data_IF_972217485614
#
_entry.id   IF_972217485614
#
_cell.length_a   1.000
_cell.length_b   1.000
_cell.length_c   1.000
_cell.angle_alpha   90.00
_cell.angle_beta   90.00
_cell.angle_gamma   90.00
#
_symmetry.space_group_name_H-M   'P 1'
#
loop_
_entity.id
_entity.type
_entity.pdbx_description
1 polymer ?
#
# COMPACT_ATOMS: atom_id res chain seq x y z
N UNK A 1 1.78 39.80 -9.10
CA UNK A 1 1.11 39.83 -7.89
C UNK A 1 0.67 38.11 -7.63
N UNK A 2 1.04 37.38 -6.66
CA UNK A 2 0.71 35.88 -6.20
C UNK A 2 -0.87 36.06 -5.78
N UNK A 3 -1.68 35.47 -6.71
CA UNK A 3 -3.09 35.57 -6.02
C UNK A 3 -3.14 34.45 -5.17
N UNK A 4 -3.25 34.68 -4.07
CA UNK A 4 -3.12 34.06 -2.82
C UNK A 4 -4.42 32.95 -3.01
N UNK A 5 -4.51 31.81 -3.85
CA UNK A 5 -5.68 30.69 -3.61
C UNK A 5 -6.61 30.71 -2.25
N UNK A 6 -7.47 31.18 -2.34
CA UNK A 6 -8.06 30.78 -0.93
C UNK A 6 -8.50 29.47 -1.10
N UNK A 7 -8.11 28.67 -0.10
CA UNK A 7 -8.34 27.23 -0.16
C UNK A 7 -10.28 27.18 0.46
N UNK A 8 -10.66 26.21 -0.25
CA UNK A 8 -12.03 26.14 0.21
C UNK A 8 -12.00 25.44 1.46
N UNK A 9 -11.14 24.64 1.79
CA UNK A 9 -10.91 23.67 2.82
C UNK A 9 -9.79 24.54 3.92
N UNK A 10 -10.54 24.36 5.16
CA UNK A 10 -10.17 25.00 6.36
C UNK A 10 -8.89 23.68 6.87
N UNK A 11 -8.08 24.38 7.78
CA UNK A 11 -7.20 23.05 8.27
C UNK A 11 -7.84 22.22 9.56
N UNK A 12 -9.81 22.88 9.92
CA UNK A 12 -9.63 22.12 10.93
C UNK A 12 -11.01 20.73 10.18
N UNK A 13 -11.06 21.46 8.44
CA UNK A 13 -11.62 20.39 7.59
C UNK A 13 -11.24 19.62 6.82
N UNK A 14 -9.66 20.01 6.76
CA UNK A 14 -8.61 18.67 6.24
C UNK A 14 -8.35 18.11 7.85
N UNK A 15 -8.11 18.38 9.37
CA UNK A 15 -8.02 17.33 10.14
C UNK A 15 -9.35 16.65 10.38
N UNK A 16 -10.12 16.86 9.86
CA UNK A 16 -11.39 16.31 10.06
C UNK A 16 -11.87 15.12 9.21
N UNK A 17 -11.32 15.33 7.90
CA UNK A 17 -10.97 14.28 6.53
C UNK A 17 -10.08 13.40 7.39
N UNK A 18 -8.66 13.45 7.94
CA UNK A 18 -7.56 12.88 8.36
C UNK A 18 -8.16 11.81 9.17
N UNK A 19 -8.86 12.40 10.39
CA UNK A 19 -9.80 11.60 11.44
C UNK A 19 -10.56 10.63 11.11
N UNK A 20 -11.46 11.27 10.52
CA UNK A 20 -12.13 10.18 9.64
C UNK A 20 -11.22 9.04 9.17
N UNK A 21 -10.73 8.93 8.24
CA UNK A 21 -9.47 8.33 7.42
C UNK A 21 -9.08 7.68 8.42
N UNK A 22 -8.40 7.38 9.09
CA UNK A 22 -7.57 6.74 10.31
C UNK A 22 -8.61 5.70 11.53
N UNK A 23 -9.55 6.35 11.19
CA UNK A 23 -10.60 5.86 12.41
C UNK A 23 -11.90 4.95 11.46
N UNK A 24 -11.74 4.80 10.78
CA UNK A 24 -12.86 4.35 9.83
C UNK A 24 -12.61 3.59 8.43
N UNK A 25 -10.93 4.06 8.26
CA UNK A 25 -10.44 3.19 6.69
C UNK A 25 -11.07 1.71 6.76
N UNK A 26 -10.68 0.99 7.57
CA UNK A 26 -10.93 -0.57 8.52
C UNK A 26 -12.38 -0.50 8.90
N UNK A 27 -13.01 -0.07 9.09
CA UNK A 27 -13.98 0.13 9.80
C UNK A 27 -15.40 -0.80 8.88
N UNK A 28 -15.59 -0.70 7.80
CA UNK A 28 -16.28 -1.13 6.73
C UNK A 28 -15.89 -2.73 6.09
N UNK A 29 -16.23 -3.77 6.74
CA UNK A 29 -16.03 -5.12 6.44
C UNK A 29 -16.53 -5.31 5.04
N UNK A 30 -16.17 -4.88 4.17
CA UNK A 30 -16.54 -4.92 2.63
C UNK A 30 -15.86 -5.59 1.81
N UNK A 31 -15.64 -6.81 1.43
CA UNK A 31 -14.97 -7.59 0.75
C UNK A 31 -15.23 -6.76 -0.60
N UNK A 32 -16.35 -6.36 -1.36
CA UNK A 32 -16.83 -5.61 -2.73
C UNK A 32 -15.90 -4.54 -2.95
N UNK A 33 -15.50 -3.52 -2.25
CA UNK A 33 -15.49 -1.90 -2.18
C UNK A 33 -14.29 -1.68 -1.28
N UNK A 34 -13.72 -2.28 -0.33
CA UNK A 34 -12.84 -2.09 0.63
C UNK A 34 -12.89 -0.92 1.53
N UNK A 35 -11.56 -0.36 1.57
CA UNK A 35 -12.03 1.06 1.88
C UNK A 35 -12.55 2.40 1.32
N UNK A 36 -13.18 1.77 -0.13
CA UNK A 36 -14.14 3.21 -0.98
C UNK A 36 -15.21 3.62 0.35
N UNK A 37 -15.93 2.84 1.43
CA UNK A 37 -16.51 3.23 2.09
C UNK A 37 -16.31 4.56 2.85
N UNK A 38 -15.04 4.51 3.65
CA UNK A 38 -14.06 5.61 4.51
C UNK A 38 -13.60 6.80 3.24
N UNK A 39 -13.63 6.44 2.11
CA UNK A 39 -13.88 7.97 1.21
C UNK A 39 -15.00 8.81 1.24
N UNK A 40 -16.22 7.67 0.38
CA UNK A 40 -17.43 8.01 0.71
C UNK A 40 -17.71 9.51 2.25
N UNK A 41 -17.77 8.62 3.11
CA UNK A 41 -17.15 9.51 4.77
C UNK A 41 -16.88 10.27 4.96
N UNK A 42 -15.43 10.23 4.10
CA UNK A 42 -14.52 11.45 4.40
C UNK A 42 -15.19 12.72 3.70
N UNK A 43 -15.57 12.51 2.53
CA UNK A 43 -15.56 13.54 1.73
C UNK A 43 -17.31 13.81 2.11
N UNK A 44 -18.24 13.20 2.44
CA UNK A 44 -19.86 13.25 2.96
C UNK A 44 -19.70 14.00 4.06
N UNK A 45 -18.24 14.18 4.70
CA UNK A 45 -18.05 15.38 5.57
C UNK A 45 -17.67 16.72 5.60
N UNK A 46 -17.09 17.05 4.07
CA UNK A 46 -16.79 18.45 3.24
C UNK A 46 -17.39 18.68 1.96
N UNK A 47 -18.85 17.66 1.82
CA UNK A 47 -19.46 18.10 0.46
C UNK A 47 -20.13 19.72 0.29
N UNK A 48 -20.85 19.48 1.61
CA UNK A 48 -21.64 20.97 1.22
C UNK A 48 -20.29 22.13 1.52
N UNK A 49 -19.28 21.99 1.61
CA UNK A 49 -18.14 23.03 1.56
C UNK A 49 -17.65 23.24 -0.39
N UNK A 50 -17.25 22.01 -0.44
CA UNK A 50 -16.91 21.74 -1.99
C UNK A 50 -17.92 22.32 -2.93
N UNK A 51 -19.14 21.89 -2.58
CA UNK A 51 -20.06 22.09 -3.85
C UNK A 51 -21.47 22.69 -3.06
N UNK A 52 -22.40 23.63 -3.78
CA UNK A 52 -23.26 23.50 -3.37
C UNK A 52 -24.90 23.30 -3.47
N UNK A 53 -24.58 22.43 -4.99
CA UNK A 53 -26.02 21.95 -5.68
C UNK A 53 -25.75 20.49 -4.93
N UNK A 54 -26.91 19.91 -4.47
CA UNK A 54 -27.18 18.00 -3.94
C UNK A 54 -26.34 17.54 -5.09
N UNK A 55 -26.74 17.72 -6.38
CA UNK A 55 -26.26 16.63 -7.66
C UNK A 55 -24.87 16.89 -7.25
N UNK A 56 -24.21 18.06 -7.63
CA UNK A 56 -22.70 17.60 -7.53
C UNK A 56 -22.23 16.92 -6.37
N UNK A 57 -22.45 17.25 -5.12
CA UNK A 57 -22.41 16.73 -3.78
C UNK A 57 -22.65 15.36 -4.25
N UNK A 58 -23.97 14.50 -4.77
CA UNK A 58 -23.94 13.44 -4.99
C UNK A 58 -22.65 12.48 -5.65
N UNK A 59 -22.73 13.68 -6.90
CA UNK A 59 -21.64 13.59 -7.66
C UNK A 59 -19.99 12.85 -7.21
N UNK A 60 -19.76 13.37 -6.23
CA UNK A 60 -18.53 13.81 -5.47
C UNK A 60 -18.57 12.60 -5.01
N UNK A 61 -19.54 12.08 -4.25
CA UNK A 61 -19.76 10.35 -3.15
C UNK A 61 -19.76 9.31 -4.17
N UNK A 62 -20.35 9.76 -5.46
CA UNK A 62 -20.83 8.13 -6.21
C UNK A 62 -18.99 7.85 -6.74
N UNK A 63 -18.65 8.68 -7.14
CA UNK A 63 -17.31 9.08 -7.96
C UNK A 63 -16.29 8.31 -6.85
N UNK A 64 -16.28 8.38 -5.15
CA UNK A 64 -15.65 7.61 -4.39
C UNK A 64 -15.99 6.71 -3.86
N UNK A 65 -16.80 5.37 -4.62
CA UNK A 65 -17.62 4.15 -4.44
C UNK A 65 -16.75 3.43 -4.82
N UNK A 66 -16.18 3.38 -5.96
CA UNK A 66 -15.00 2.26 -6.67
C UNK A 66 -14.33 2.00 -5.84
N UNK A 67 -13.44 1.08 -5.81
CA UNK A 67 -13.11 -0.08 -4.95
C UNK A 67 -11.74 0.54 -4.65
N UNK A 68 -11.41 0.82 -3.88
CA UNK A 68 -9.67 0.91 -3.18
C UNK A 68 -9.19 0.25 -2.02
N UNK A 69 -8.12 0.26 -1.76
CA UNK A 69 -7.65 -1.00 -0.77
C UNK A 69 -5.98 -0.59 -0.94
N UNK A 70 -6.16 -0.25 0.67
CA UNK A 70 -4.30 0.02 0.44
C UNK A 70 -4.02 -0.28 1.93
N UNK A 71 -2.89 -0.22 2.51
CA UNK A 71 -2.29 -0.33 4.06
C UNK A 71 -2.91 1.16 4.33
N UNK A 72 -3.36 1.29 5.55
CA UNK A 72 -4.16 2.26 6.04
C UNK A 72 -3.24 3.41 6.64
N UNK A 73 -2.19 3.34 7.39
CA UNK A 73 -1.56 3.54 7.89
C UNK A 73 -0.22 4.67 6.62
N UNK A 74 0.31 3.99 6.14
CA UNK A 74 1.20 4.60 4.99
C UNK A 74 0.46 4.73 4.25
N UNK A 75 -0.55 4.23 3.18
CA UNK A 75 -1.53 4.63 2.88
C UNK A 75 -2.24 5.90 2.68
N UNK A 76 -2.27 6.59 4.13
CA UNK A 76 -2.85 7.53 4.50
C UNK A 76 -2.31 9.08 3.57
N UNK A 77 -1.32 8.89 2.79
CA UNK A 77 -1.43 9.93 1.98
C UNK A 77 -2.05 10.32 0.66
N UNK A 78 -2.07 9.14 0.31
CA UNK A 78 -3.46 9.12 -0.67
C UNK A 78 -4.88 10.02 -0.39
N UNK A 79 -5.58 9.18 0.35
CA UNK A 79 -6.73 10.33 1.04
C UNK A 79 -6.58 11.46 1.05
N UNK A 80 -5.00 11.84 1.30
CA UNK A 80 -4.73 13.59 1.10
C UNK A 80 -4.82 14.09 -0.30
N UNK A 81 -4.11 13.44 -0.71
CA UNK A 81 -4.12 13.34 -2.28
C UNK A 81 -5.33 13.67 -3.23
N UNK A 82 -6.13 12.64 -2.71
CA UNK A 82 -7.59 13.00 -3.74
C UNK A 82 -8.26 14.08 -2.96
N UNK A 83 -7.88 14.48 -2.11
CA UNK A 83 -9.27 15.84 -1.25
C UNK A 83 -8.17 17.01 -2.00
N UNK A 84 -7.22 16.69 -2.08
CA UNK A 84 -6.12 18.55 -2.89
C UNK A 84 -7.03 18.47 -4.10
N UNK A 85 -7.05 17.47 -4.71
CA UNK A 85 -7.49 17.35 -6.11
C UNK A 85 -9.33 17.55 -6.62
N UNK A 86 -9.90 16.97 -5.46
CA UNK A 86 -10.97 17.57 -5.48
C UNK A 86 -11.49 19.22 -4.79
N UNK A 87 -10.66 19.39 -4.18
CA UNK A 87 -10.83 20.88 -3.54
C UNK A 87 -10.68 21.87 -5.08
N UNK A 88 -9.79 21.43 -5.90
CA UNK A 88 -8.79 22.14 -6.97
C UNK A 88 -10.10 21.92 -7.61
N UNK A 89 -10.36 20.95 -8.06
CA UNK A 89 -11.83 20.73 -9.29
C UNK A 89 -13.25 21.80 -8.42
N UNK A 90 -13.37 21.87 -7.02
CA UNK A 90 -14.40 22.79 -7.16
C UNK A 90 -14.58 24.21 -7.25
N UNK A 91 -12.96 24.60 -6.95
CA UNK A 91 -12.12 25.74 -7.57
C UNK A 91 -12.58 26.50 -8.34
N UNK A 92 -13.01 25.40 -10.06
CA UNK A 92 -13.10 25.29 -10.93
C UNK A 92 -12.10 24.99 -11.87
N UNK A 93 -11.25 23.97 -11.18
CA UNK A 93 -10.41 23.42 -12.22
C UNK A 93 -10.65 21.82 -12.97
N UNK A 94 -10.44 21.90 -13.81
CA UNK A 94 -10.80 20.79 -14.72
C UNK A 94 -10.45 19.47 -14.51
N UNK A 95 -10.48 18.92 -13.72
CA UNK A 95 -10.07 17.99 -12.91
C UNK A 95 -11.19 16.16 -13.78
N UNK A 96 -10.52 16.14 -14.82
CA UNK A 96 -11.48 14.53 -15.62
C UNK A 96 -11.69 13.49 -13.96
N UNK A 97 -12.86 12.98 -14.26
CA UNK A 97 -13.19 11.75 -13.01
C UNK A 97 -11.95 10.82 -13.20
N UNK A 98 -11.33 10.27 -14.66
CA UNK A 98 -10.89 9.30 -14.76
C UNK A 98 -9.32 9.77 -14.27
N UNK A 99 -8.84 10.80 -13.92
CA UNK A 99 -7.59 11.25 -13.28
C UNK A 99 -7.53 11.32 -11.84
N UNK A 100 -8.56 11.63 -11.19
CA UNK A 100 -8.90 10.87 -10.02
C UNK A 100 -8.39 9.70 -9.77
N UNK A 101 -9.82 8.64 -10.54
CA UNK A 101 -9.77 7.40 -10.15
C UNK A 101 -8.42 6.94 -10.71
N UNK A 102 -7.30 7.17 -11.34
CA UNK A 102 -6.41 6.69 -12.11
C UNK A 102 -5.85 6.92 -11.09
N UNK A 103 -5.16 8.04 -10.80
CA UNK A 103 -4.37 8.53 -9.29
C UNK A 103 -4.50 7.75 -7.99
N UNK A 104 -5.98 7.19 -8.04
CA UNK A 104 -6.19 6.03 -6.97
C UNK A 104 -5.98 4.74 -7.13
N UNK A 105 -5.68 4.23 -8.29
CA UNK A 105 -5.50 3.27 -8.53
C UNK A 105 -3.71 3.13 -8.76
N UNK A 106 -3.38 4.37 -9.47
CA UNK A 106 -1.66 3.97 -8.96
C UNK A 106 -1.01 4.23 -8.14
N UNK A 107 -1.67 4.66 -7.19
CA UNK A 107 -1.15 4.60 -6.07
C UNK A 107 -1.10 3.52 -4.99
N UNK A 108 -2.41 2.72 -4.83
CA UNK A 108 -2.89 2.29 -4.06
C UNK A 108 -2.22 0.46 -3.86
N UNK A 109 -1.84 0.32 -4.82
CA UNK A 109 -0.76 -1.05 -4.93
C UNK A 109 0.75 -0.66 -4.22
N UNK A 110 1.37 0.16 -4.80
CA UNK A 110 2.95 0.43 -4.48
C UNK A 110 2.95 1.11 -3.10
N UNK A 111 1.58 1.61 -2.41
CA UNK A 111 1.46 2.17 -1.09
C UNK A 111 1.10 1.17 0.29
N UNK A 112 0.39 0.33 -0.45
CA UNK A 112 -0.04 -1.23 0.00
C UNK A 112 1.52 -2.01 0.59
N UNK A 113 2.25 -2.35 -0.55
CA UNK A 113 3.29 -2.88 -0.61
C UNK A 113 4.45 -2.53 0.29
N UNK A 114 4.47 -0.89 0.25
CA UNK A 114 5.56 -0.09 1.25
C UNK A 114 4.83 -0.42 2.23
N UNK A 115 3.36 0.04 2.74
CA UNK A 115 3.17 0.19 4.09
C UNK A 115 2.89 -1.28 4.76
N UNK A 116 2.79 -2.36 3.98
CA UNK A 116 3.01 -4.09 4.64
C UNK A 116 4.15 -4.14 5.17
N UNK A 117 5.25 -4.48 4.02
CA UNK A 117 6.19 -4.02 4.79
C UNK A 117 6.70 -3.18 5.71
N UNK A 118 6.82 -2.12 5.88
CA UNK A 118 7.13 -0.90 6.59
C UNK A 118 6.55 -1.25 8.19
N UNK A 119 5.14 -1.30 7.91
CA UNK A 119 4.14 -1.16 8.86
C UNK A 119 4.04 -2.36 9.68
N UNK A 120 3.08 -3.08 8.62
CA UNK A 120 3.22 -4.69 9.23
C UNK A 120 4.35 -5.86 9.25
N UNK A 121 5.08 -5.36 8.51
CA UNK A 121 6.39 -6.71 8.27
C UNK A 121 7.95 -6.19 9.49
N UNK A 122 7.96 -4.66 9.64
CA UNK A 122 8.97 -4.52 10.32
C UNK A 122 8.43 -3.77 11.53
N UNK A 123 7.88 -2.79 11.53
CA UNK A 123 7.25 -1.90 12.91
C UNK A 123 6.35 -2.47 14.24
N UNK A 124 5.56 -3.44 13.05
CA UNK A 124 4.94 -4.29 14.47
C UNK A 124 5.26 -4.93 14.91
N UNK A 125 6.26 -6.03 14.58
CA UNK A 125 7.23 -7.02 14.85
C UNK A 125 8.13 -6.60 15.90
N UNK A 126 8.77 -5.66 15.94
CA UNK A 126 9.75 -5.00 16.72
C UNK A 126 8.75 -4.00 17.87
N UNK A 127 8.46 -3.73 18.05
CA UNK A 127 7.46 -3.13 18.78
C UNK A 127 6.48 -4.33 19.93
N UNK A 128 5.86 -5.22 19.18
CA UNK A 128 5.66 -6.39 19.61
C UNK A 128 6.92 -7.38 20.48
N UNK A 129 8.26 -7.34 20.16
CA UNK A 129 9.25 -8.43 20.43
C UNK A 129 10.11 -7.38 21.86
N UNK A 130 9.86 -5.89 21.64
CA UNK A 130 10.01 -5.33 22.97
C UNK A 130 9.29 -5.69 23.53
N UNK A 131 7.71 -5.35 23.93
CA UNK A 131 6.62 -5.16 24.53
C UNK A 131 6.64 -7.04 25.25
N UNK A 132 6.85 -7.72 24.03
CA UNK A 132 7.04 -9.01 25.43
C UNK A 132 8.26 -9.32 25.71
N UNK A 133 9.25 -9.32 25.30
CA UNK A 133 10.58 -8.85 26.71
C UNK A 133 10.29 -8.16 27.87
N UNK A 134 9.68 -6.79 27.58
CA UNK A 134 9.53 -6.24 28.81
C UNK A 134 8.06 -7.07 29.90
N UNK A 135 7.53 -7.90 29.47
CA UNK A 135 6.31 -8.59 30.30
C UNK A 135 6.82 -9.94 30.51
N UNK A 136 7.85 -10.72 29.67
CA UNK A 136 7.71 -11.90 29.51
C UNK A 136 8.51 -12.66 31.19
N UNK A 137 9.12 -12.09 32.03
CA UNK A 137 9.94 -12.45 32.69
C UNK A 137 8.57 -12.21 34.07
N UNK A 138 7.99 -10.92 34.02
CA UNK A 138 7.31 -10.39 35.66
C UNK A 138 5.61 -10.80 35.42
N UNK A 139 5.20 -10.65 33.93
CA UNK A 139 3.69 -10.97 33.76
C UNK A 139 3.11 -9.14 34.32
N UNK A 140 3.88 -8.40 33.90
CA UNK A 140 3.96 -7.12 33.95
C UNK A 140 2.73 -6.40 32.93
N UNK A 141 2.36 -5.11 33.24
CA UNK A 141 1.19 -4.33 32.10
C UNK A 141 2.02 -3.47 31.28
N UNK A 142 3.46 -3.65 31.71
CA UNK A 142 4.22 -2.24 31.25
C UNK A 142 4.76 -2.70 29.48
N UNK A 143 4.90 -4.11 29.08
CA UNK A 143 4.59 -4.66 27.65
C UNK A 143 3.72 -3.78 26.93
N UNK A 144 2.50 -4.34 27.30
CA UNK A 144 1.08 -3.54 26.38
C UNK A 144 1.18 -2.30 26.68
N UNK A 145 1.49 -1.51 27.81
CA UNK A 145 1.09 0.00 27.88
C UNK A 145 2.16 0.48 27.22
N UNK A 146 3.61 0.09 26.97
CA UNK A 146 4.88 0.61 25.81
C UNK A 146 4.45 -0.16 24.28
N UNK A 147 3.51 -1.02 24.39
CA UNK A 147 3.14 -1.21 22.60
C UNK A 147 2.29 0.10 22.33
N UNK A 148 1.18 0.30 23.40
CA UNK A 148 0.14 1.41 22.58
C UNK A 148 0.94 2.60 22.87
N UNK A 149 1.33 2.83 23.84
CA UNK A 149 1.80 4.40 23.55
C UNK A 149 3.17 4.38 22.72
N UNK A 150 3.70 3.38 22.26
CA UNK A 150 4.79 3.53 21.31
C UNK A 150 4.00 3.34 19.90
N UNK A 151 2.99 2.45 19.86
CA UNK A 151 2.18 2.44 18.24
C UNK A 151 1.20 3.61 18.07
N UNK A 152 0.84 4.23 18.93
CA UNK A 152 -0.16 5.29 18.75
C UNK A 152 0.79 6.42 18.43
N UNK A 153 2.25 6.55 19.41
CA UNK A 153 3.08 7.77 19.48
C UNK A 153 4.12 7.91 18.09
N UNK A 154 3.86 6.77 17.12
CA UNK A 154 4.43 6.65 15.87
C UNK A 154 3.25 6.59 14.57
N UNK A 155 2.41 5.72 14.79
CA UNK A 155 1.50 6.17 14.08
C UNK A 155 0.71 7.09 13.53
N UNK A 156 -0.07 7.71 14.55
CA UNK A 156 -0.74 9.22 14.46
C UNK A 156 -0.19 10.21 13.92
N UNK A 157 0.96 10.88 14.60
CA UNK A 157 2.01 11.95 13.64
C UNK A 157 2.32 10.94 12.40
N UNK A 158 2.71 10.16 12.12
CA UNK A 158 3.19 9.46 11.20
C UNK A 158 2.16 9.41 9.74
N UNK A 159 0.92 8.95 10.53
CA UNK A 159 -0.44 9.38 9.31
C UNK A 159 -0.62 10.37 9.01
N UNK A 160 -0.69 11.43 10.23
CA UNK A 160 -0.92 12.81 10.05
C UNK A 160 0.24 14.06 9.08
N UNK A 161 1.35 13.62 8.78
CA UNK A 161 2.23 13.83 8.17
C UNK A 161 1.99 13.33 6.39
N UNK A 162 2.02 12.07 6.68
CA UNK A 162 1.70 11.70 5.18
C UNK A 162 0.15 12.34 4.86
N UNK A 163 -1.14 12.00 5.19
CA UNK A 163 -1.83 12.70 5.11
C UNK A 163 -1.48 14.41 4.78
N UNK A 164 -1.08 15.29 5.56
CA UNK A 164 -0.73 16.62 5.29
C UNK A 164 0.01 16.99 3.74
N UNK A 165 1.02 16.09 3.73
CA UNK A 165 1.82 16.58 2.92
C UNK A 165 0.66 15.76 1.70
N UNK A 166 -0.03 14.46 1.76
CA UNK A 166 -0.68 14.34 0.36
C UNK A 166 -1.75 15.83 -0.43
N UNK A 167 -2.51 15.89 0.78
CA UNK A 167 -3.31 16.94 0.59
C UNK A 167 -2.47 18.51 0.00
N UNK A 168 -1.06 19.08 0.14
CA UNK A 168 -0.57 19.74 -0.27
C UNK A 168 -0.20 19.05 -1.49
N UNK A 169 0.17 18.38 -2.08
CA UNK A 169 0.70 17.84 -3.02
C UNK A 169 -0.71 17.42 -4.26
N UNK A 170 -1.50 17.21 -3.69
CA UNK A 170 -3.21 17.01 -4.33
C UNK A 170 -3.29 18.72 -4.87
N UNK A 171 -3.04 19.72 -3.92
CA UNK A 171 -3.41 20.59 -4.52
C UNK A 171 -2.41 21.42 -5.82
N UNK A 172 -0.77 20.70 -5.58
CA UNK A 172 0.21 21.30 -6.05
C UNK A 172 0.02 20.55 -7.47
N UNK A 173 -0.56 19.09 -7.78
CA UNK A 173 -0.66 18.13 -8.49
C UNK A 173 -1.55 18.76 -9.98
N UNK A 174 -2.56 19.49 -9.40
CA UNK A 174 -3.86 20.01 -10.46
C UNK A 174 -2.96 21.18 -11.06
N UNK A 175 -2.25 21.89 -10.60
CA UNK A 175 -1.21 22.93 -11.06
C UNK A 175 -0.32 22.53 -12.25
N UNK A 176 1.02 21.31 -11.82
CA UNK A 176 1.82 20.54 -12.65
C UNK A 176 1.18 20.03 -13.68
N UNK A 177 -0.03 19.38 -13.45
CA UNK A 177 -0.47 18.11 -14.41
C UNK A 177 -1.34 19.15 -15.75
N UNK A 178 -1.75 20.25 -15.45
CA UNK A 178 -2.47 21.29 -16.55
C UNK A 178 -0.83 22.03 -17.36
N UNK A 179 0.19 21.97 -16.47
CA UNK A 179 1.17 23.31 -17.01
C UNK A 179 2.69 22.02 -17.83
N UNK A 180 2.34 20.69 -18.58
CA UNK A 180 2.85 20.28 -18.65
C UNK A 180 2.98 18.86 -19.30
N UNK A 181 1.59 18.05 -19.37
CA UNK A 181 2.20 16.74 -19.80
C UNK A 181 2.75 15.69 -18.96
N UNK A 182 3.11 16.03 -17.34
CA UNK A 182 3.63 15.75 -16.48
C UNK A 182 3.10 13.85 -16.02
N UNK A 183 1.96 13.56 -16.58
CA UNK A 183 0.77 12.74 -15.73
C UNK A 183 1.19 11.61 -15.72
N UNK A 184 2.51 11.32 -17.33
CA UNK A 184 3.39 9.76 -17.41
C UNK A 184 4.66 9.73 -16.78
N UNK A 185 5.01 11.16 -15.93
CA UNK A 185 6.18 11.09 -15.26
C UNK A 185 6.18 10.47 -13.71
N UNK A 186 4.76 10.90 -13.69
CA UNK A 186 3.89 10.46 -11.66
C UNK A 186 3.94 9.06 -12.42
N UNK A 187 2.90 8.20 -12.86
CA UNK A 187 3.12 7.33 -13.23
C UNK A 187 3.72 6.53 -13.16
N UNK A 188 5.16 6.75 -14.21
CA UNK A 188 5.93 6.24 -14.34
C UNK A 188 6.86 5.98 -12.87
N UNK A 189 6.62 6.78 -11.85
CA UNK A 189 7.58 7.01 -10.95
C UNK A 189 6.93 6.58 -10.04
N UNK A 190 5.41 6.25 -9.81
CA UNK A 190 4.64 4.94 -8.47
C UNK A 190 4.96 4.14 -8.95
N UNK A 191 5.19 3.63 -10.42
CA UNK A 191 5.31 1.99 -10.93
C UNK A 191 6.79 1.72 -10.53
N UNK A 192 7.70 2.72 -11.27
CA UNK A 192 8.93 2.39 -10.57
C UNK A 192 9.25 2.05 -9.01
N UNK A 193 8.82 2.96 -8.12
CA UNK A 193 8.66 2.72 -6.69
C UNK A 193 8.23 1.54 -6.49
N UNK A 194 6.70 0.72 -7.40
CA UNK A 194 5.81 0.19 -6.99
C UNK A 194 6.69 -1.18 -7.34
N UNK A 195 7.55 -1.17 -8.74
CA UNK A 195 8.24 -2.60 -8.95
C UNK A 195 9.65 -2.95 -7.75
N UNK A 196 9.98 -1.76 -7.11
CA UNK A 196 10.89 -2.03 -6.55
C UNK A 196 10.65 -2.41 -5.16
N UNK A 197 9.56 -2.24 -4.87
CA UNK A 197 9.24 -2.41 -3.22
C UNK A 197 8.23 -3.92 -3.93
N UNK A 198 7.36 -4.45 -4.74
CA UNK A 198 7.40 -5.78 -5.00
C UNK A 198 8.54 -6.55 -4.97
N UNK A 199 10.06 -6.60 -5.41
CA UNK A 199 10.75 -6.88 -5.68
C UNK A 199 11.70 -6.86 -4.19
N UNK A 200 11.75 -6.13 -3.80
CA UNK A 200 12.17 -5.90 -1.81
C UNK A 200 10.78 -7.38 -1.11
N UNK A 201 9.73 -6.70 -1.37
CA UNK A 201 8.77 -8.12 -0.49
C UNK A 201 8.94 -9.42 -0.99
N UNK A 202 9.31 -9.72 -2.70
CA UNK A 202 9.51 -10.65 -2.70
C UNK A 202 10.70 -11.25 -2.68
N UNK A 203 11.91 -10.08 -2.44
CA UNK A 203 12.97 -11.35 -1.76
C UNK A 203 13.07 -11.73 -0.54
N UNK A 204 12.29 -11.09 0.50
CA UNK A 204 12.20 -10.61 2.21
C UNK A 204 11.32 -12.33 2.16
N UNK A 205 10.21 -12.24 1.42
CA UNK A 205 8.72 -13.76 1.98
C UNK A 205 9.01 -14.52 1.31
N UNK A 206 9.50 -14.87 -0.29
CA UNK A 206 9.43 -16.02 -0.86
C UNK A 206 10.96 -16.84 -0.55
N UNK A 207 10.91 -17.55 0.71
CA UNK A 207 11.77 -18.11 1.27
C UNK A 207 11.91 -19.54 0.87
N UNK A 208 11.96 -19.62 -0.65
CA UNK A 208 12.21 -21.36 -1.30
C UNK A 208 13.58 -21.30 -1.43
N UNK A 209 14.05 -22.51 -1.38
CA UNK A 209 15.69 -22.81 -1.40
C UNK A 209 15.16 -24.44 -2.02
N UNK A 210 16.50 -24.93 -2.47
CA UNK A 210 16.04 -25.95 -2.92
C UNK A 210 16.79 -26.83 -1.74
N UNK A 211 16.76 -28.00 -1.60
CA UNK A 211 17.17 -29.23 -0.49
C UNK A 211 17.93 -29.79 -1.56
N UNK A 212 17.49 -30.35 -2.36
CA UNK A 212 18.45 -31.50 -3.22
C UNK A 212 19.67 -31.01 -3.06
N UNK A 213 20.74 -32.23 -2.90
CA UNK A 213 22.15 -32.43 -2.50
C UNK A 213 22.42 -33.74 -2.88
N UNK A 214 23.42 -33.82 -3.88
CA UNK A 214 23.99 -35.32 -4.41
C UNK A 214 25.43 -35.36 -3.61
N UNK A 215 25.96 -36.52 -2.66
CA UNK A 215 27.08 -36.71 -2.21
C UNK A 215 28.16 -37.95 -3.49
N UNK A 216 29.25 -37.17 -3.74
CA UNK A 216 29.98 -38.10 -4.07
C UNK A 216 31.45 -38.17 -3.31
N UNK A 217 31.46 -38.97 -2.68
CA UNK A 217 33.15 -38.96 -1.57
C UNK A 217 32.80 -38.26 -0.80
N UNK A 218 33.94 -37.33 -0.47
CA UNK A 218 34.05 -36.30 0.58
C UNK A 218 33.14 -35.19 0.02
N UNK A 219 32.71 -35.04 -1.45
CA UNK A 219 32.49 -33.46 -1.92
C UNK A 219 30.51 -33.84 -1.87
N UNK A 220 30.25 -32.60 -1.26
CA UNK A 220 29.06 -32.55 -0.71
C UNK A 220 28.47 -31.43 -2.10
N UNK A 221 27.92 -31.85 -3.35
CA UNK A 221 27.20 -30.76 -4.64
C UNK A 221 25.81 -30.59 -3.41
N UNK A 222 25.39 -29.13 -3.54
CA UNK A 222 23.91 -28.70 -3.45
C UNK A 222 23.56 -28.07 -4.51
N UNK A 223 22.44 -28.10 -5.31
CA UNK A 223 21.48 -27.21 -5.80
C UNK A 223 21.54 -25.85 -5.27
N UNK A 224 21.40 -25.90 -4.36
CA UNK A 224 21.22 -24.75 -3.78
C UNK A 224 22.57 -23.60 -3.55
N UNK A 225 23.81 -24.18 -3.32
CA UNK A 225 24.94 -23.70 -3.18
C UNK A 225 25.75 -23.28 -4.55
N UNK A 226 25.03 -24.36 -5.84
CA UNK A 226 25.15 -23.61 -7.09
C UNK A 226 24.56 -22.48 -8.00
N UNK A 227 23.25 -22.43 -7.24
CA UNK A 227 21.89 -21.54 -7.41
C UNK A 227 22.85 -19.74 -6.96
N UNK A 228 22.84 -20.38 -5.76
CA UNK A 228 23.49 -18.63 -4.80
C UNK A 228 24.92 -18.30 -4.91
N UNK A 229 25.99 -19.36 -5.73
CA UNK A 229 26.97 -18.61 -6.28
C UNK A 229 26.70 -18.10 -7.59
N UNK A 230 25.68 -18.30 -8.70
CA UNK A 230 25.18 -17.40 -9.61
C UNK A 230 24.42 -15.80 -9.43
N UNK A 231 23.36 -16.44 -8.35
CA UNK A 231 22.83 -15.05 -8.14
C UNK A 231 21.97 -15.43 -6.49
N UNK A 232 22.41 -15.00 -5.24
CA UNK A 232 21.87 -15.13 -4.09
C UNK A 232 20.01 -15.04 -4.58
N UNK A 233 19.13 -15.61 -4.13
CA UNK A 233 17.82 -15.72 -4.17
C UNK A 233 17.40 -15.54 -5.48
N UNK A 234 17.68 -16.36 -6.26
CA UNK A 234 17.42 -17.43 -7.71
C UNK A 234 16.03 -17.73 -7.70
N UNK A 235 15.97 -18.66 -6.64
CA UNK A 235 14.60 -19.08 -6.85
C UNK A 235 13.37 -18.76 -6.38
N UNK A 236 13.53 -17.96 -5.42
CA UNK A 236 12.79 -16.73 -4.82
C UNK A 236 12.34 -15.79 -6.22
N UNK A 237 13.42 -15.18 -6.77
CA UNK A 237 12.79 -14.32 -8.02
C UNK A 237 12.59 -15.60 -9.41
N UNK A 238 13.08 -16.43 -9.71
CA UNK A 238 12.00 -17.67 -10.75
C UNK A 238 10.52 -17.65 -10.72
N UNK A 239 10.53 -18.36 -8.66
CA UNK A 239 8.82 -18.17 -8.44
C UNK A 239 8.63 -16.60 -8.91
N UNK A 240 8.79 -15.71 -8.56
CA UNK A 240 7.96 -14.60 -8.46
C UNK A 240 7.59 -13.84 -10.29
N UNK A 241 8.94 -14.25 -10.81
CA UNK A 241 8.56 -14.06 -12.21
C UNK A 241 7.71 -14.97 -13.25
N UNK A 242 7.31 -16.04 -12.66
CA UNK A 242 6.32 -17.12 -13.21
C UNK A 242 4.97 -16.81 -12.64
N UNK A 243 5.35 -16.17 -11.25
CA UNK A 243 4.00 -15.88 -11.04
C UNK A 243 3.19 -14.10 -11.92
N UNK A 244 4.24 -13.61 -11.78
CA UNK A 244 4.57 -12.19 -13.26
C UNK A 244 4.01 -12.83 -14.49
N UNK A 245 4.42 -13.40 -14.85
CA UNK A 245 4.13 -14.42 -16.28
C UNK A 245 2.78 -14.83 -16.56
N UNK A 246 2.48 -15.68 -15.35
CA UNK A 246 1.09 -16.63 -15.50
C UNK A 246 0.01 -15.60 -15.49
N UNK A 247 0.25 -13.93 -14.45
CA UNK A 247 -0.60 -13.24 -14.15
C UNK A 247 -0.89 -12.48 -15.64
N UNK A 248 0.07 -11.75 -15.96
CA UNK A 248 0.11 -10.74 -16.69
C UNK A 248 0.02 -11.21 -18.40
N UNK A 249 1.21 -11.88 -18.26
CA UNK A 249 1.27 -12.34 -19.77
C UNK A 249 -0.12 -13.32 -20.39
N UNK A 250 -0.61 -14.11 -19.06
CA UNK A 250 -1.19 -14.99 -19.50
C UNK A 250 -2.57 -14.90 -19.21
N UNK A 251 -2.55 -13.91 -18.79
CA UNK A 251 -4.04 -13.46 -18.35
C UNK A 251 -4.94 -14.50 -17.53
N UNK A 252 -4.42 -15.36 -16.67
CA UNK A 252 -5.00 -16.57 -16.00
C UNK A 252 -5.56 -15.44 -14.78
N UNK A 253 -6.67 -16.29 -14.34
CA UNK A 253 -7.05 -15.93 -12.64
C UNK A 253 -6.33 -15.56 -11.82
N UNK A 254 -5.84 -14.81 -10.76
CA UNK A 254 -5.58 -15.22 -9.43
C UNK A 254 -5.57 -16.73 -8.51
N UNK A 255 -7.01 -16.97 -8.86
CA UNK A 255 -7.46 -18.23 -7.96
C UNK A 255 -6.54 -19.53 -8.71
N UNK A 256 -6.29 -19.29 -10.02
CA UNK A 256 -5.55 -20.64 -10.66
C UNK A 256 -4.09 -20.49 -10.82
N UNK A 257 -3.67 -19.73 -10.58
CA UNK A 257 -2.29 -19.15 -10.44
C UNK A 257 -1.89 -19.57 -8.85
N UNK A 258 -2.48 -19.37 -8.00
CA UNK A 258 -2.75 -19.52 -6.49
C UNK A 258 -2.97 -21.20 -6.34
N UNK A 259 -3.71 -22.07 -7.43
CA UNK A 259 -3.72 -23.67 -7.39
C UNK A 259 -2.28 -23.71 -8.10
N UNK A 260 -1.55 -23.80 -8.92
CA UNK A 260 -0.52 -23.75 -9.43
C UNK A 260 0.74 -23.78 -8.81
N UNK A 261 1.04 -22.75 -7.90
CA UNK A 261 1.55 -22.67 -6.99
C UNK A 261 1.73 -23.26 -5.40
N UNK A 262 0.35 -23.70 -5.08
CA UNK A 262 0.16 -25.29 -4.32
C UNK A 262 0.57 -26.22 -4.87
N UNK A 263 0.11 -26.74 -5.79
CA UNK A 263 1.00 -28.29 -6.67
C UNK A 263 2.24 -28.20 -6.57
N UNK A 264 3.28 -26.68 -7.27
CA UNK A 264 4.10 -26.49 -6.91
C UNK A 264 5.07 -26.76 -5.81
N UNK A 265 4.42 -26.66 -4.60
CA UNK A 265 4.39 -26.57 -3.39
C UNK A 265 5.19 -28.32 -2.90
N UNK A 266 3.54 -28.96 -3.46
CA UNK A 266 3.32 -30.10 -2.82
C UNK A 266 4.15 -30.61 -3.37
N UNK A 267 4.32 -30.79 -4.75
CA UNK A 267 5.29 -31.38 -5.53
C UNK A 267 7.15 -31.45 -5.38
N UNK A 268 7.45 -29.79 -5.38
CA UNK A 268 8.73 -29.61 -4.91
C UNK A 268 8.84 -30.29 -3.00
N UNK A 269 8.11 -29.99 -2.49
CA UNK A 269 8.19 -30.55 -0.99
C UNK A 269 8.52 -31.87 -1.25
N UNK A 270 7.72 -32.84 -1.62
CA UNK A 270 7.60 -34.22 -1.50
C UNK A 270 8.87 -34.90 -1.87
N UNK A 271 9.56 -33.94 -3.55
CA UNK A 271 10.75 -34.23 -3.88
C UNK A 271 12.05 -34.04 -3.03
N UNK A 272 11.54 -33.03 -2.09
CA UNK A 272 12.70 -32.34 -1.73
C UNK A 272 13.43 -31.36 -2.28
N UNK A 273 12.80 -31.14 -3.71
CA UNK A 273 13.19 -30.18 -4.54
C UNK A 273 13.55 -28.23 -4.19
N UNK A 274 11.98 -28.75 -3.65
CA UNK A 274 12.24 -27.01 -2.45
C UNK A 274 11.80 -27.14 -0.89
N UNK A 275 12.12 -26.50 -0.47
CA UNK A 275 12.36 -26.56 0.75
C UNK A 275 12.09 -25.21 1.58
N UNK A 276 11.70 -24.80 2.26
CA UNK A 276 11.39 -23.24 3.55
C UNK A 276 12.87 -23.41 3.78
N UNK A 277 13.31 -22.14 3.69
CA UNK A 277 14.78 -21.48 4.33
C UNK A 277 14.47 -21.18 5.63
#
# INVERSE_FOLDING_TARGET
GKVKSMTILSKKDVRKCYVNWITFALGCQNMERMMAPAFVRMFGLVSEKLYDSKEEQQKLLDRHTQFFNTEEAFGSIIPGVILGMEEKRAEGEEIPDELIQSTKTALMGPFAGMGDSLIGGTLRPILCSIAMGLSASTGSIAGPLFYCVAWLGIIIPGTWLLFSRGYKLGINAADVLFVGGRKDIITRAANIVGLIVVGAISAQYVSAVSGWSYRSGDMLFSLQGILDSIMPGLLPLGLTLLAWILLDKKNMKITTVFIIFILIAIVGGLSELLIVA
#
